data_IF_059227287884
#
_entry.id   IF_059227287884
#
_cell.length_a   1.000
_cell.length_b   1.000
_cell.length_c   1.000
_cell.angle_alpha   90.00
_cell.angle_beta   90.00
_cell.angle_gamma   90.00
#
_symmetry.space_group_name_H-M   'P 1'
#
loop_
_entity.id
_entity.type
_entity.pdbx_description
1 polymer ?
#
# COMPACT_ATOMS: atom_id res chain seq x y z
N UNK A 1 2.49 -5.70 1.34
CA UNK A 1 1.66 -5.87 2.21
C UNK A 1 0.96 -4.36 2.72
N UNK A 2 0.01 -4.36 2.23
CA UNK A 2 -0.92 -2.54 2.55
C UNK A 2 -0.80 -2.77 4.18
N UNK A 3 -0.69 -1.76 4.88
CA UNK A 3 -1.51 -1.77 6.48
C UNK A 3 -1.93 -0.36 6.43
N UNK A 4 -3.44 -0.50 6.80
CA UNK A 4 -4.62 0.79 7.52
C UNK A 4 -4.91 0.28 9.20
N UNK A 5 -4.72 1.28 9.80
CA UNK A 5 -5.05 1.24 10.93
C UNK A 5 -6.95 2.09 10.85
N UNK A 6 -7.64 1.49 11.84
CA UNK A 6 -8.98 1.85 11.96
C UNK A 6 -9.71 2.47 12.88
N UNK A 7 -8.67 3.15 13.51
CA UNK A 7 -9.37 4.33 14.63
C UNK A 7 -9.16 5.81 14.47
N UNK A 8 -8.58 6.12 13.21
CA UNK A 8 -8.46 7.29 12.09
C UNK A 8 -9.96 7.66 12.15
N UNK A 9 -10.19 9.65 12.16
CA UNK A 9 -11.20 9.48 11.19
C UNK A 9 -11.70 9.44 10.06
N UNK A 10 -10.61 9.57 9.23
CA UNK A 10 -10.26 9.13 8.29
C UNK A 10 -10.11 7.84 7.34
N UNK A 11 -10.83 6.87 8.42
CA UNK A 11 -10.24 5.44 8.14
C UNK A 11 -10.87 4.56 6.84
N UNK A 12 -12.30 5.36 6.47
CA UNK A 12 -13.10 5.29 5.22
C UNK A 12 -12.33 5.29 3.85
N UNK A 13 -12.13 6.67 4.15
CA UNK A 13 -11.35 7.29 2.61
C UNK A 13 -9.83 6.40 2.99
N UNK A 14 -9.21 6.63 4.27
CA UNK A 14 -8.24 5.28 3.82
C UNK A 14 -8.73 3.66 3.25
N UNK A 15 -9.36 2.89 3.53
CA UNK A 15 -9.40 1.94 3.20
C UNK A 15 -10.13 2.07 1.75
N UNK A 16 -10.74 3.13 1.71
CA UNK A 16 -11.07 3.36 -0.26
C UNK A 16 -9.45 3.21 -0.94
N UNK A 17 -8.91 4.54 -1.05
CA UNK A 17 -7.76 4.82 -1.31
C UNK A 17 -6.61 3.46 -1.55
N UNK A 18 -6.12 2.76 -0.48
CA UNK A 18 -5.66 1.86 -0.37
C UNK A 18 -6.08 0.53 -1.02
N UNK A 19 -7.50 0.54 -1.45
CA UNK A 19 -7.97 -0.32 -2.14
C UNK A 19 -7.87 -0.15 -3.99
N UNK A 20 -8.19 0.96 -4.04
CA UNK A 20 -7.30 1.46 -5.07
C UNK A 20 -6.36 1.04 -5.68
N UNK A 21 -5.12 1.51 -4.57
CA UNK A 21 -3.65 1.41 -5.05
C UNK A 21 -3.19 -0.54 -5.40
N UNK A 22 -4.04 -1.30 -4.46
CA UNK A 22 -4.25 -2.49 -4.52
C UNK A 22 -5.00 -3.05 -5.32
N UNK A 23 -5.76 -2.63 -6.84
CA UNK A 23 -6.15 -2.79 -7.87
C UNK A 23 -5.39 -2.77 -9.07
N UNK A 24 -4.61 -1.19 -9.03
CA UNK A 24 -3.53 -0.98 -9.51
C UNK A 24 -2.73 -2.03 -9.97
N UNK A 25 -2.34 -2.34 -8.54
CA UNK A 25 -0.94 -3.27 -8.08
C UNK A 25 -1.17 -4.37 -9.30
N UNK A 26 -2.36 -5.14 -8.59
CA UNK A 26 -3.07 -6.35 -9.25
C UNK A 26 -3.25 -6.34 -10.60
N UNK A 27 -3.47 -5.33 -11.36
CA UNK A 27 -3.25 -5.11 -12.72
C UNK A 27 -2.31 -5.16 -13.28
N UNK A 28 -1.41 -4.38 -12.77
CA UNK A 28 0.10 -4.46 -13.87
C UNK A 28 0.96 -5.33 -13.37
N UNK A 29 0.82 -5.67 -12.17
CA UNK A 29 1.82 -6.76 -11.20
C UNK A 29 1.00 -8.22 -10.28
N UNK A 30 0.02 -8.98 -11.02
CA UNK A 30 -0.66 -9.36 -10.00
C UNK A 30 -0.08 -10.49 -9.14
N UNK A 31 -0.30 -10.19 -7.66
CA UNK A 31 0.23 -11.10 -6.62
C UNK A 31 1.52 -10.33 -6.13
N UNK A 32 2.24 -9.24 -6.57
CA UNK A 32 3.45 -8.30 -5.92
C UNK A 32 2.54 -7.52 -4.62
N UNK A 33 1.67 -7.66 -4.72
CA UNK A 33 0.51 -7.02 -3.01
C UNK A 33 0.12 -8.15 -2.56
N UNK A 34 0.13 -8.61 -1.59
CA UNK A 34 -0.23 -9.82 -0.94
C UNK A 34 -1.60 -9.81 -0.69
N UNK A 35 -2.20 -8.77 0.43
CA UNK A 35 -3.28 -8.02 0.71
C UNK A 35 -3.08 -7.02 1.75
N UNK A 36 -4.59 -6.41 1.90
CA UNK A 36 -4.38 -5.68 3.14
C UNK A 36 -4.50 -5.98 4.41
N UNK A 37 -4.05 -5.38 5.33
CA UNK A 37 -4.46 -5.73 6.73
C UNK A 37 -4.94 -4.69 7.38
N UNK A 38 -6.01 -4.70 7.85
CA UNK A 38 -6.77 -3.49 8.79
C UNK A 38 -6.48 -4.10 9.90
N UNK A 39 -5.52 -3.03 10.43
CA UNK A 39 -5.07 -3.13 12.40
C UNK A 39 -6.65 -2.31 12.99
N UNK A 40 -7.11 -3.45 13.74
CA UNK A 40 -8.23 -3.08 14.69
C UNK A 40 -7.56 -2.26 16.11
N UNK A 41 -8.01 -1.41 16.27
CA UNK A 41 -7.83 -0.36 17.45
C UNK A 41 -6.12 0.77 17.48
N UNK A 42 -6.23 0.17 16.30
CA UNK A 42 -4.39 1.13 15.90
C UNK A 42 -4.98 2.20 15.14
N UNK A 43 -3.90 3.34 16.08
CA UNK A 43 -3.52 5.01 15.50
C UNK A 43 -2.42 5.14 15.21
N UNK A 44 -2.70 5.00 13.58
CA UNK A 44 -1.20 5.38 13.10
C UNK A 44 -0.88 6.75 12.65
N UNK A 45 -0.43 7.52 12.18
CA UNK A 45 0.30 8.45 11.12
C UNK A 45 -0.55 8.85 10.39
N UNK A 46 -1.47 8.14 10.02
CA UNK A 46 -2.18 7.99 8.51
C UNK A 46 -3.57 8.99 8.95
N UNK A 47 -3.69 9.43 9.96
CA UNK A 47 -4.71 10.88 10.15
C UNK A 47 -3.77 12.08 8.99
N UNK A 48 -2.53 11.72 8.98
CA UNK A 48 -2.28 12.97 8.31
C UNK A 48 -2.39 13.55 6.88
N UNK A 49 -3.20 12.20 6.01
CA UNK A 49 -3.81 13.05 4.62
C UNK A 49 -4.55 10.88 4.68
N UNK A 50 -5.72 11.46 3.22
CA UNK A 50 -6.34 10.61 3.04
C UNK A 50 -5.47 9.29 2.32
N UNK A 51 -4.14 9.77 1.98
CA UNK A 51 -3.49 8.88 1.22
C UNK A 51 -2.04 8.37 1.98
N UNK A 52 -2.06 8.46 3.10
CA UNK A 52 -1.12 7.80 4.13
C UNK A 52 -0.94 6.56 4.58
N UNK A 53 -0.18 5.53 3.83
CA UNK A 53 -0.51 4.08 4.09
C UNK A 53 0.69 3.66 4.66
N UNK A 54 0.66 2.69 4.89
CA UNK A 54 2.10 1.94 5.34
C UNK A 54 1.74 0.35 4.27
N UNK A 55 3.58 0.79 3.65
CA UNK A 55 3.85 -0.29 2.54
C UNK A 55 4.81 -1.12 3.26
N UNK A 56 4.99 -2.80 3.63
CA UNK A 56 5.50 -3.78 3.90
C UNK A 56 6.28 -4.22 2.47
N UNK A 57 7.47 -4.22 2.36
CA UNK A 57 8.34 -4.75 1.17
C UNK A 57 9.22 -5.55 1.89
N UNK A 58 9.47 -7.05 0.76
CA UNK A 58 10.09 -7.47 1.63
C UNK A 58 10.09 -8.22 2.82
N UNK A 59 10.71 -9.16 3.20
CA UNK A 59 11.52 -9.90 4.93
C UNK A 59 13.14 -10.20 4.90
N UNK A 60 13.46 -10.62 5.64
CA UNK A 60 14.56 -11.07 5.91
C UNK A 60 15.14 -12.49 5.25
N UNK A 61 13.96 -12.91 4.42
CA UNK A 61 14.46 -14.09 3.30
C UNK A 61 14.74 -13.75 2.16
N UNK A 62 14.61 -12.38 2.16
CA UNK A 62 14.91 -12.01 0.41
C UNK A 62 15.79 -11.60 0.38
N UNK A 63 16.40 -11.88 -0.82
CA UNK A 63 17.54 -11.59 -1.51
C UNK A 63 17.83 -9.61 -1.80
N UNK A 64 19.18 -9.19 -1.71
CA UNK A 64 19.32 -7.67 -2.34
C UNK A 64 18.49 -7.31 -3.49
N UNK A 65 18.39 -8.34 -4.65
CA UNK A 65 18.04 -8.49 -5.94
C UNK A 65 16.26 -8.47 -6.15
N UNK A 66 16.17 -9.48 -5.28
CA UNK A 66 14.59 -9.55 -5.49
C UNK A 66 13.85 -8.24 -5.04
N UNK A 67 14.44 -7.52 -3.39
CA UNK A 67 13.88 -6.27 -3.47
C UNK A 67 14.30 -5.25 -4.13
N UNK A 68 15.70 -5.14 -4.76
CA UNK A 68 15.75 -3.69 -6.06
C UNK A 68 14.70 -4.15 -7.19
N UNK A 69 14.52 -5.12 -7.28
CA UNK A 69 13.24 -5.22 -8.77
C UNK A 69 12.15 -5.25 -8.25
N UNK A 70 11.42 -5.34 -6.98
CA UNK A 70 10.70 -5.21 -6.29
C UNK A 70 10.30 -3.82 -6.12
N UNK A 71 11.14 -2.89 -6.00
CA UNK A 71 11.18 -1.73 -5.51
C UNK A 71 10.98 -1.09 -7.04
N UNK A 72 11.41 -1.28 -7.79
CA UNK A 72 11.52 -1.05 -9.28
C UNK A 72 9.60 -1.52 -9.89
N UNK A 73 9.22 -2.72 -9.45
CA UNK A 73 7.74 -2.10 -10.17
C UNK A 73 6.95 -1.58 -8.98
N UNK A 74 7.18 -1.94 -8.18
CA UNK A 74 6.47 -0.65 -6.43
C UNK A 74 6.38 0.76 -7.26
N UNK A 75 7.38 1.17 -7.76
CA UNK A 75 7.72 2.45 -8.19
C UNK A 75 6.54 2.97 -9.67
N UNK A 76 7.12 1.64 -10.57
CA UNK A 76 5.71 1.95 -11.19
C UNK A 76 4.39 1.71 -11.48
N UNK A 77 4.33 0.96 -9.92
CA UNK A 77 2.31 0.97 -9.45
C UNK A 77 2.61 2.47 -8.35
N UNK A 78 3.04 3.28 -8.02
CA UNK A 78 2.53 4.47 -7.10
C UNK A 78 2.86 5.33 -8.76
N UNK A 79 3.68 5.40 -9.14
CA UNK A 79 3.61 6.21 -10.35
C UNK A 79 2.46 6.39 -10.95
N UNK A 80 1.83 5.12 -11.70
CA UNK A 80 0.37 5.22 -11.94
C UNK A 80 -0.71 5.62 -11.19
N UNK A 81 -0.69 4.71 -9.47
CA UNK A 81 -1.84 5.33 -9.16
C UNK A 81 -1.81 6.62 -8.75
N UNK A 82 -0.54 6.93 -8.03
CA UNK A 82 -0.24 8.60 -8.24
C UNK A 82 -1.46 10.06 -9.20
N UNK A 83 -0.92 9.55 -10.65
CA UNK A 83 -1.78 10.17 -11.87
C UNK A 83 -2.87 10.09 -11.87
N UNK A 84 -3.89 8.96 -11.37
CA UNK A 84 -5.16 8.72 -11.11
C UNK A 84 -6.04 9.13 -10.06
N UNK A 85 -5.20 10.06 -9.17
CA UNK A 85 -5.48 10.56 -8.00
C UNK A 85 -5.95 12.29 -8.09
N UNK A 86 -7.13 12.14 -7.98
CA UNK A 86 -7.84 13.82 -8.60
C UNK A 86 -7.34 14.49 -7.29
#
# INVERSE_FOLDING_TARGET
>A
TLVVGNKNENAPRLKENVGKLYDTAYEMYPGIIRHIIIREGAYFNQYLSDYSFLIEAGCTLNTKEEIDYTADLLTEILYQYINEID
#
